data_IF_064723729955
#
_entry.id   IF_064723729955
#
_cell.length_a   1.000
_cell.length_b   1.000
_cell.length_c   1.000
_cell.angle_alpha   90.00
_cell.angle_beta   90.00
_cell.angle_gamma   90.00
#
_symmetry.space_group_name_H-M   'P 1'
#
loop_
_entity.id
_entity.type
_entity.pdbx_description
1 polymer ?
#
# COMPACT_ATOMS: atom_id res chain seq x y z
N UNK A 1 -48.93 19.30 26.63
CA UNK A 1 -47.25 19.45 26.11
C UNK A 1 -46.34 18.36 26.67
N UNK A 2 -46.56 17.22 25.85
CA UNK A 2 -45.64 15.62 26.14
C UNK A 2 -44.08 15.77 25.25
N UNK A 3 -43.18 15.35 26.11
CA UNK A 3 -42.00 15.21 25.21
C UNK A 3 -42.22 14.15 24.28
N UNK A 4 -41.87 14.08 22.91
CA UNK A 4 -41.77 12.92 22.05
C UNK A 4 -40.49 12.47 22.45
N UNK A 5 -39.91 11.44 23.16
CA UNK A 5 -38.58 11.12 23.00
C UNK A 5 -38.86 10.20 21.64
N UNK A 6 -37.49 10.46 20.96
CA UNK A 6 -37.47 9.73 20.14
C UNK A 6 -36.24 8.60 20.25
N UNK A 7 -37.03 7.34 20.32
CA UNK A 7 -35.96 6.40 20.93
C UNK A 7 -35.27 6.33 19.43
N UNK A 8 -33.55 6.48 19.48
CA UNK A 8 -32.54 5.94 18.71
C UNK A 8 -32.54 4.45 19.07
N UNK A 9 -32.97 3.77 17.83
CA UNK A 9 -33.11 2.11 17.48
C UNK A 9 -30.97 2.43 17.57
N UNK A 10 -30.58 1.25 17.83
CA UNK A 10 -29.11 0.83 17.42
C UNK A 10 -29.08 0.56 15.92
N UNK A 11 -27.90 0.76 15.56
CA UNK A 11 -27.68 1.16 14.12
C UNK A 11 -26.90 -0.63 14.22
N UNK A 12 -27.40 -1.29 13.85
CA UNK A 12 -26.98 -3.11 13.09
C UNK A 12 -25.72 -3.08 13.05
N UNK A 13 -24.49 -3.13 13.34
CA UNK A 13 -23.28 -3.16 12.55
C UNK A 13 -23.58 -4.34 11.81
N UNK A 14 -23.80 -4.15 10.45
CA UNK A 14 -23.48 -5.63 9.75
C UNK A 14 -22.13 -6.02 9.26
N UNK A 15 -22.10 -7.18 10.00
CA UNK A 15 -21.11 -8.18 10.13
C UNK A 15 -20.46 -7.92 8.67
N UNK A 16 -19.76 -7.04 8.15
CA UNK A 16 -18.30 -6.74 7.62
C UNK A 16 -17.95 -7.95 7.80
N UNK A 17 -17.80 -9.15 6.73
CA UNK A 17 -17.17 -10.32 6.54
C UNK A 17 -16.05 -10.08 6.67
N UNK A 18 -15.12 -10.96 6.91
CA UNK A 18 -13.39 -10.79 8.05
C UNK A 18 -12.77 -9.93 6.31
N UNK A 19 -12.76 -9.04 6.24
CA UNK A 19 -11.53 -8.25 5.25
C UNK A 19 -9.91 -8.78 5.26
N UNK A 20 -9.84 -9.96 4.44
CA UNK A 20 -9.08 -10.53 4.40
C UNK A 20 -7.50 -9.57 3.39
N UNK A 21 -6.80 -9.34 3.57
CA UNK A 21 -5.68 -9.22 2.50
C UNK A 21 -5.53 -10.24 1.19
N UNK A 22 -6.31 -9.64 -0.12
CA UNK A 22 -5.99 -10.23 -1.05
C UNK A 22 -4.14 -10.76 -1.66
N UNK A 23 -4.33 -12.01 -1.94
CA UNK A 23 -3.19 -12.60 -2.42
C UNK A 23 -2.66 -11.34 -3.75
N UNK A 24 -1.34 -10.67 -3.49
CA UNK A 24 -0.48 -10.11 -4.35
C UNK A 24 -0.95 -10.84 -5.69
N UNK A 25 -1.54 -10.18 -6.91
CA UNK A 25 -1.70 -11.03 -8.40
C UNK A 25 -1.37 -10.12 -9.79
N UNK A 26 -0.86 -11.09 -11.04
CA UNK A 26 -0.51 -9.55 -11.82
C UNK A 26 1.22 -8.86 -11.86
N UNK A 27 2.10 -9.10 -10.66
CA UNK A 27 2.85 -8.52 -10.08
C UNK A 27 4.05 -9.10 -11.23
N UNK A 28 4.32 -8.16 -12.52
CA UNK A 28 5.46 -8.59 -13.29
C UNK A 28 6.73 -8.69 -12.36
N UNK A 29 6.98 -8.49 -11.25
CA UNK A 29 8.49 -8.69 -10.37
C UNK A 29 8.33 -7.88 -9.46
N UNK A 30 9.48 -8.36 -8.36
CA UNK A 30 9.40 -7.32 -7.12
C UNK A 30 11.14 -7.02 -7.42
N UNK A 31 11.06 -5.43 -6.52
CA UNK A 31 11.98 -5.06 -6.37
C UNK A 31 12.39 -4.70 -5.05
N UNK A 32 13.33 -4.41 -4.58
CA UNK A 32 13.94 -4.60 -3.05
C UNK A 32 13.36 -6.22 -2.34
N UNK A 33 12.74 -7.01 -2.77
CA UNK A 33 12.68 -8.35 -2.20
C UNK A 33 12.83 -9.49 -3.18
N UNK A 34 12.24 -10.49 -2.73
CA UNK A 34 12.02 -11.39 -3.04
C UNK A 34 10.19 -11.38 -2.94
N UNK A 35 9.43 -12.01 -3.97
CA UNK A 35 7.89 -11.94 -4.27
C UNK A 35 7.52 -12.22 -2.69
N UNK A 36 7.01 -11.98 -2.00
CA UNK A 36 6.07 -11.72 -0.73
C UNK A 36 4.21 -12.21 -1.00
N UNK A 37 4.15 -13.09 -0.07
CA UNK A 37 2.95 -14.17 0.12
C UNK A 37 2.54 -13.17 1.20
N UNK A 38 0.59 -12.97 1.48
CA UNK A 38 -0.52 -12.63 2.36
C UNK A 38 0.23 -13.60 4.14
N UNK A 39 1.11 -14.54 3.41
CA UNK A 39 1.15 -15.44 5.37
C UNK A 39 2.37 -14.73 5.66
N UNK A 40 3.36 -14.81 4.43
CA UNK A 40 4.70 -13.81 5.18
C UNK A 40 4.63 -12.04 6.14
N UNK A 41 3.14 -11.69 6.08
CA UNK A 41 2.76 -10.65 5.94
C UNK A 41 2.34 -10.71 7.51
N UNK A 42 1.08 -12.00 7.87
CA UNK A 42 0.90 -12.78 8.96
C UNK A 42 1.09 -11.99 10.50
N UNK A 43 0.61 -11.67 11.28
CA UNK A 43 1.05 -11.06 12.77
C UNK A 43 1.77 -9.67 12.64
N UNK A 44 1.83 -8.90 11.37
CA UNK A 44 2.97 -7.76 11.32
C UNK A 44 1.17 -6.75 11.22
N UNK A 45 1.86 -5.59 11.86
CA UNK A 45 0.49 -4.26 10.85
C UNK A 45 1.64 -4.18 9.61
N UNK A 46 0.79 -3.95 8.52
CA UNK A 46 0.99 -3.85 7.16
C UNK A 46 0.42 -2.72 6.72
N UNK A 47 1.27 -1.80 6.34
CA UNK A 47 1.21 -0.81 5.48
C UNK A 47 0.96 -0.67 4.09
N UNK A 48 0.23 -1.19 3.28
CA UNK A 48 0.02 -1.56 1.65
C UNK A 48 -0.06 0.02 0.97
N UNK A 49 1.09 0.73 -0.07
CA UNK A 49 1.09 1.79 -0.56
C UNK A 49 1.12 1.93 -1.95
N UNK A 50 -0.19 2.59 -2.47
CA UNK A 50 0.16 2.60 -4.21
C UNK A 50 0.49 3.73 -4.60
N UNK A 51 1.17 3.96 -5.37
CA UNK A 51 2.51 4.98 -5.72
C UNK A 51 2.66 4.40 -7.40
N UNK A 52 2.82 6.10 -7.95
CA UNK A 52 3.59 6.23 -9.48
C UNK A 52 4.77 7.18 -9.05
N UNK A 53 5.99 7.07 -9.99
CA UNK A 53 6.99 7.84 -9.23
C UNK A 53 6.42 9.49 -10.04
N UNK A 54 5.82 9.34 -11.00
CA UNK A 54 5.36 11.05 -11.44
C UNK A 54 4.11 11.94 -10.66
N UNK A 55 3.82 10.92 -10.27
CA UNK A 55 2.72 11.98 -8.72
C UNK A 55 3.20 12.60 -7.51
N UNK A 56 2.87 13.90 -7.90
CA UNK A 56 3.54 14.81 -6.99
C UNK A 56 2.69 14.34 -5.46
N UNK A 57 1.30 13.91 -5.55
CA UNK A 57 0.74 13.37 -4.16
C UNK A 57 1.35 12.39 -3.84
N UNK A 58 1.95 11.07 -4.52
CA UNK A 58 2.57 10.06 -3.89
C UNK A 58 3.98 10.86 -3.53
N UNK A 59 4.52 11.36 -4.32
CA UNK A 59 6.19 11.99 -3.83
C UNK A 59 5.91 12.86 -2.58
N UNK A 60 4.89 13.86 -2.19
CA UNK A 60 4.54 14.16 -0.98
C UNK A 60 4.70 13.46 0.49
N UNK A 61 3.97 12.15 -0.02
CA UNK A 61 3.69 11.12 0.85
C UNK A 61 5.24 10.17 1.18
N UNK A 62 6.05 9.72 0.07
CA UNK A 62 7.15 9.14 0.26
C UNK A 62 8.15 9.39 1.22
N UNK A 63 8.56 10.40 1.43
CA UNK A 63 9.62 11.20 3.00
C UNK A 63 9.04 10.43 4.36
N UNK A 64 7.79 10.33 4.58
CA UNK A 64 7.16 9.90 5.73
C UNK A 64 6.48 8.63 5.60
N UNK A 65 6.78 7.66 4.86
CA UNK A 65 6.57 6.26 4.39
C UNK A 65 8.07 5.62 4.79
N UNK A 66 9.24 5.87 4.28
CA UNK A 66 10.78 6.13 4.14
C UNK A 66 11.16 5.87 5.99
N UNK A 67 10.12 7.49 5.98
CA UNK A 67 10.84 7.05 7.61
C UNK A 67 9.84 6.27 8.75
N UNK A 68 8.65 6.23 8.74
CA UNK A 68 8.40 5.18 8.86
C UNK A 68 8.49 3.50 9.00
N UNK A 69 9.04 3.16 7.64
CA UNK A 69 9.50 2.24 7.58
C UNK A 69 11.17 1.78 8.43
N UNK A 70 11.66 2.75 8.27
CA UNK A 70 12.77 3.12 9.29
C UNK A 70 12.79 3.03 11.00
N UNK A 71 11.60 3.71 11.21
CA UNK A 71 11.51 3.60 12.81
C UNK A 71 10.74 2.46 13.30
N UNK A 72 9.86 1.97 12.36
CA UNK A 72 9.01 0.84 13.00
C UNK A 72 8.90 -0.51 12.30
N UNK A 73 10.09 -0.65 11.41
CA UNK A 73 10.13 -2.21 10.53
C UNK A 73 10.39 -3.08 11.98
N UNK A 74 11.14 -3.10 12.75
CA UNK A 74 11.71 -3.63 13.95
C UNK A 74 10.73 -3.67 14.67
N UNK A 75 9.84 -3.16 15.31
CA UNK A 75 8.70 -3.13 15.74
C UNK A 75 7.33 -3.62 15.43
N UNK A 76 7.66 -4.03 14.53
CA UNK A 76 6.80 -5.28 13.42
C UNK A 76 6.05 -4.40 12.25
N UNK A 77 6.23 -3.30 11.87
CA UNK A 77 5.64 -2.68 10.88
C UNK A 77 6.32 -3.06 9.36
N UNK A 78 4.94 -3.77 8.56
CA UNK A 78 5.67 -4.10 7.22
C UNK A 78 5.46 -2.85 5.77
N UNK A 79 5.98 -2.50 5.32
CA UNK A 79 5.38 -1.62 4.08
C UNK A 79 5.75 -2.17 2.98
N UNK A 80 4.75 -1.82 2.15
CA UNK A 80 4.48 -2.74 0.56
C UNK A 80 4.24 -1.66 -0.64
N UNK A 81 5.02 -0.96 -1.06
CA UNK A 81 5.07 0.00 -2.12
C UNK A 81 4.69 -0.45 -3.83
N UNK A 82 3.27 -0.42 -3.43
CA UNK A 82 3.07 -1.18 -4.90
C UNK A 82 3.30 -0.02 -6.03
N UNK A 83 3.73 -0.33 -6.86
CA UNK A 83 3.96 0.23 -7.88
C UNK A 83 3.10 0.57 -9.00
N UNK A 84 2.26 0.95 -9.15
CA UNK A 84 0.96 0.87 -10.43
C UNK A 84 1.14 2.42 -11.25
N UNK A 85 1.71 2.25 -12.78
CA UNK A 85 1.57 3.16 -13.36
C UNK A 85 0.63 3.99 -13.69
N UNK A 86 0.61 4.95 -14.37
CA UNK A 86 -0.25 5.73 -14.66
C UNK A 86 0.15 5.82 -16.15
N UNK A 87 1.40 6.17 -16.72
CA UNK A 87 1.50 6.42 -18.08
C UNK A 87 2.67 5.14 -18.31
N UNK A 88 3.20 4.93 -19.98
CA UNK A 88 3.53 3.48 -20.53
C UNK A 88 5.46 4.25 -20.02
N UNK A 89 6.21 4.95 -20.10
CA UNK A 89 7.23 5.19 -19.04
C UNK A 89 7.14 4.57 -18.02
N UNK A 90 6.45 4.95 -17.08
CA UNK A 90 6.52 4.75 -15.65
C UNK A 90 6.53 2.80 -15.10
N UNK A 91 6.20 2.21 -16.50
CA UNK A 91 6.17 0.49 -17.00
C UNK A 91 7.49 0.32 -16.61
N UNK A 92 8.91 1.28 -17.54
CA UNK A 92 10.13 1.01 -17.44
C UNK A 92 10.70 0.90 -16.18
N UNK A 93 11.49 -0.47 -16.08
CA UNK A 93 11.86 -0.43 -14.72
C UNK A 93 13.16 -0.02 -14.49
N UNK A 94 13.62 0.97 -15.39
CA UNK A 94 15.18 1.57 -15.04
C UNK A 94 14.68 3.07 -13.91
N UNK A 95 13.36 3.69 -14.73
CA UNK A 95 12.72 4.40 -14.34
C UNK A 95 12.28 4.26 -12.88
N UNK A 96 11.83 3.01 -12.63
CA UNK A 96 11.14 2.83 -11.40
C UNK A 96 12.30 2.59 -10.44
N UNK A 97 13.40 2.06 -10.44
CA UNK A 97 14.55 1.51 -10.09
C UNK A 97 15.55 3.18 -9.79
N UNK A 98 15.41 3.70 -10.31
CA UNK A 98 16.08 5.65 -9.86
C UNK A 98 15.16 6.38 -9.21
N UNK A 99 13.60 6.24 -9.62
CA UNK A 99 12.69 6.86 -8.08
C UNK A 99 12.75 6.22 -6.81
N UNK A 100 13.15 4.87 -6.77
CA UNK A 100 13.31 4.31 -5.54
C UNK A 100 14.76 4.76 -4.99
N UNK A 101 15.96 5.08 -5.45
CA UNK A 101 16.97 5.27 -5.09
C UNK A 101 17.10 7.22 -4.58
N UNK A 102 16.07 7.69 -5.65
CA UNK A 102 15.99 8.92 -5.59
C UNK A 102 14.97 9.58 -4.25
N UNK A 103 14.08 8.50 -3.83
CA UNK A 103 13.13 8.62 -2.53
C UNK A 103 13.64 8.11 -1.24
N UNK A 104 14.40 7.24 -1.69
CA UNK A 104 15.33 6.05 -0.37
C UNK A 104 14.24 4.93 -0.28
N UNK A 105 13.65 4.66 -0.82
CA UNK A 105 12.61 3.41 -1.02
C UNK A 105 13.49 2.16 -0.74
N UNK A 106 13.57 1.29 0.26
CA UNK A 106 14.43 0.17 0.24
C UNK A 106 13.46 -0.97 0.90
N UNK A 107 12.10 -0.75 1.18
CA UNK A 107 10.71 -1.64 1.56
C UNK A 107 10.32 -2.54 0.32
N UNK A 108 9.87 -3.63 0.05
CA UNK A 108 9.22 -4.06 -0.79
C UNK A 108 8.42 -3.43 -1.89
N UNK A 109 8.96 -3.59 -3.27
CA UNK A 109 7.77 -3.02 -4.39
C UNK A 109 7.93 -3.60 -5.17
N UNK A 110 6.36 -4.33 -5.52
CA UNK A 110 5.75 -5.30 -6.78
C UNK A 110 5.23 -4.19 -7.74
N UNK A 111 5.84 -4.89 -8.94
CA UNK A 111 5.53 -3.76 -10.10
C UNK A 111 4.31 -4.33 -10.77
N UNK A 112 2.82 -3.28 -10.41
CA UNK A 112 1.45 -3.64 -11.02
C UNK A 112 1.63 -3.07 -12.46
N UNK A 113 1.78 -3.36 -13.64
CA UNK A 113 1.87 -2.82 -15.07
C UNK A 113 0.85 -3.46 -15.40
N UNK A 114 -0.07 -4.05 -15.20
CA UNK A 114 -1.48 -4.37 -15.80
C UNK A 114 -2.14 -3.43 -15.83
N UNK A 115 -2.66 -2.47 -15.01
CA UNK A 115 -3.55 -1.77 -15.16
C UNK A 115 -3.38 -0.15 -16.22
N UNK A 116 -2.65 0.35 -16.99
CA UNK A 116 -2.34 0.72 -17.99
C UNK A 116 -2.20 -0.23 -19.22
N UNK A 117 -3.69 -0.09 -20.24
CA UNK A 117 -3.39 -0.66 -21.34
C UNK A 117 -2.92 0.02 -22.39
#
# INVERSE_FOLDING_TARGET
NAPVAAASAPLSASSSGSMQLPAFQGISQWLNSEPLTVADLKGSVVLIQFWTFSCINCQRTLPYITQWNSQYAAQGLKVVGVHTPEFPFEKEISNVEAALAEHGIIYPVPIDNRLVG
#
